data_IF_232109307011
#
_entry.id   IF_232109307011
#
_cell.length_a   1.000
_cell.length_b   1.000
_cell.length_c   1.000
_cell.angle_alpha   90.00
_cell.angle_beta   90.00
_cell.angle_gamma   90.00
#
_symmetry.space_group_name_H-M   'P 1'
#
loop_
_entity.id
_entity.type
_entity.pdbx_description
1 polymer ?
2 branched ?
3 non-polymer ?
4 non-polymer ?
5 non-polymer ?
6 non-polymer ?
7 water ?
#
# COMPACT_ATOMS: atom_id res chain seq x y z
N UNK A 1 0.13 26.09 2.70
CA UNK A 1 -0.72 27.28 2.39
C UNK A 1 -2.20 27.01 2.60
N UNK A 2 -2.78 26.27 1.67
CA UNK A 2 -4.18 25.96 1.76
C UNK A 2 -4.40 24.49 1.56
N UNK A 3 -5.54 23.98 2.00
CA UNK A 3 -5.85 22.56 1.88
C UNK A 3 -5.86 22.12 0.41
N UNK A 4 -5.28 20.97 0.08
CA UNK A 4 -5.32 20.51 -1.29
C UNK A 4 -6.69 19.93 -1.65
N UNK A 5 -7.13 20.17 -2.89
CA UNK A 5 -8.41 19.65 -3.39
C UNK A 5 -8.07 18.81 -4.61
N UNK A 6 -8.74 17.68 -4.75
CA UNK A 6 -8.55 16.77 -5.85
C UNK A 6 -9.34 17.30 -7.04
N UNK A 7 -8.78 18.26 -7.77
CA UNK A 7 -9.45 18.87 -8.93
C UNK A 7 -9.15 18.28 -10.32
N UNK A 8 -8.12 17.43 -10.42
CA UNK A 8 -7.74 16.86 -11.70
C UNK A 8 -8.15 15.42 -11.79
N UNK A 9 -7.94 14.86 -12.98
CA UNK A 9 -8.20 13.46 -13.24
C UNK A 9 -6.85 12.85 -13.57
N UNK A 10 -6.78 11.53 -13.72
CA UNK A 10 -5.54 10.83 -14.04
C UNK A 10 -4.98 11.17 -15.41
N UNK A 11 -3.66 11.08 -15.59
CA UNK A 11 -3.13 11.30 -16.93
C UNK A 11 -3.30 9.97 -17.64
N UNK A 12 -3.21 9.97 -18.97
CA UNK A 12 -3.31 8.74 -19.71
C UNK A 12 -2.04 7.95 -19.40
N UNK A 13 -2.24 6.69 -19.11
CA UNK A 13 -1.16 5.82 -18.74
C UNK A 13 -0.91 4.87 -19.90
N UNK A 14 0.14 5.16 -20.68
CA UNK A 14 0.54 4.31 -21.80
C UNK A 14 1.71 3.39 -21.49
N UNK A 15 2.43 3.72 -20.40
CA UNK A 15 3.56 2.94 -19.88
C UNK A 15 3.98 3.47 -18.52
N UNK A 16 4.97 2.82 -17.91
CA UNK A 16 5.49 3.20 -16.61
C UNK A 16 6.99 3.48 -16.71
N UNK A 17 7.47 4.59 -16.12
CA UNK A 17 8.90 4.93 -16.11
C UNK A 17 9.41 4.79 -14.66
N UNK A 18 10.71 4.52 -14.48
CA UNK A 18 11.32 4.38 -13.15
C UNK A 18 11.30 5.73 -12.42
N UNK A 19 10.78 5.74 -11.18
CA UNK A 19 10.69 6.95 -10.36
C UNK A 19 11.74 6.91 -9.24
N UNK A 20 11.69 5.88 -8.39
CA UNK A 20 12.66 5.77 -7.32
C UNK A 20 13.00 4.32 -7.00
N UNK A 21 14.19 4.10 -6.49
CA UNK A 21 14.66 2.77 -6.11
C UNK A 21 15.73 3.07 -5.08
N UNK A 22 15.70 2.41 -3.93
CA UNK A 22 16.68 2.66 -2.89
C UNK A 22 17.84 1.64 -2.76
N UNK A 23 17.71 0.45 -3.36
CA UNK A 23 18.73 -0.60 -3.29
C UNK A 23 19.14 -0.83 -1.83
N UNK A 24 18.17 -0.78 -0.92
CA UNK A 24 18.43 -0.92 0.52
C UNK A 24 19.20 -2.13 1.03
N UNK A 25 18.91 -3.31 0.51
CA UNK A 25 19.59 -4.52 0.99
C UNK A 25 21.02 -4.65 0.43
N UNK A 26 21.25 -4.20 -0.81
CA UNK A 26 22.62 -4.25 -1.38
C UNK A 26 23.52 -3.39 -0.52
N UNK A 27 23.08 -2.14 -0.34
CA UNK A 27 23.79 -1.14 0.46
C UNK A 27 23.87 -1.49 1.97
N UNK A 28 22.80 -2.07 2.51
CA UNK A 28 22.74 -2.42 3.92
C UNK A 28 23.67 -3.53 4.35
N UNK A 29 24.23 -4.24 3.37
CA UNK A 29 25.16 -5.32 3.61
C UNK A 29 26.43 -4.74 4.27
N UNK A 30 26.66 -3.44 4.07
CA UNK A 30 27.82 -2.77 4.60
C UNK A 30 27.57 -1.29 4.96
N UNK A 31 26.42 -1.03 5.57
CA UNK A 31 26.06 0.32 6.00
C UNK A 31 25.02 0.12 7.05
N UNK A 32 24.83 1.14 7.88
CA UNK A 32 23.87 1.08 8.95
C UNK A 32 22.48 1.33 8.44
N UNK A 33 21.90 0.31 7.80
CA UNK A 33 20.54 0.37 7.25
C UNK A 33 19.58 -0.34 8.19
N UNK A 34 18.42 0.26 8.41
CA UNK A 34 17.42 -0.30 9.28
C UNK A 34 16.67 -1.43 8.63
N UNK A 35 16.25 -2.41 9.43
CA UNK A 35 15.47 -3.51 8.89
C UNK A 35 14.05 -2.95 8.80
N UNK A 36 13.39 -3.15 7.66
CA UNK A 36 12.04 -2.63 7.52
C UNK A 36 11.13 -3.65 6.82
N UNK A 37 9.88 -3.23 6.64
CA UNK A 37 8.84 -3.92 5.90
C UNK A 37 7.60 -3.02 5.85
N UNK A 38 6.66 -3.36 5.00
CA UNK A 38 5.45 -2.57 4.85
C UNK A 38 5.77 -1.12 4.47
N UNK A 39 6.56 -0.91 3.40
CA UNK A 39 6.93 0.44 2.95
C UNK A 39 5.89 1.09 2.07
N UNK A 40 6.06 2.38 1.82
CA UNK A 40 5.20 3.11 0.91
C UNK A 40 5.85 4.41 0.56
N UNK A 41 5.24 5.18 -0.31
CA UNK A 41 5.80 6.45 -0.69
C UNK A 41 4.71 7.48 -0.45
N UNK A 42 5.09 8.71 -0.05
CA UNK A 42 4.09 9.74 0.17
C UNK A 42 4.69 11.12 -0.01
N UNK A 43 3.96 11.99 -0.70
CA UNK A 43 4.43 13.33 -0.99
C UNK A 43 3.83 14.44 -0.15
N UNK A 44 4.68 15.43 0.04
CA UNK A 44 4.36 16.64 0.74
C UNK A 44 4.36 17.62 -0.44
N UNK A 45 3.98 18.87 -0.20
CA UNK A 45 3.87 19.77 -1.35
C UNK A 45 5.24 20.08 -1.94
N UNK A 46 6.30 19.77 -1.21
CA UNK A 46 7.60 20.13 -1.71
C UNK A 46 8.61 19.05 -1.76
N UNK A 47 8.25 17.84 -1.38
CA UNK A 47 9.21 16.75 -1.40
C UNK A 47 8.44 15.46 -1.36
N UNK A 48 8.87 14.41 -2.05
CA UNK A 48 8.20 13.11 -1.95
C UNK A 48 9.18 12.25 -1.15
N UNK A 49 8.67 11.45 -0.21
CA UNK A 49 9.53 10.62 0.62
C UNK A 49 9.16 9.13 0.71
N UNK A 50 10.13 8.31 1.09
CA UNK A 50 9.93 6.87 1.30
C UNK A 50 9.54 6.68 2.77
N UNK A 51 8.65 5.72 3.03
CA UNK A 51 8.16 5.44 4.39
C UNK A 51 8.18 3.94 4.56
N UNK A 52 8.26 3.47 5.81
CA UNK A 52 8.20 2.04 6.14
C UNK A 52 8.19 1.83 7.64
N UNK A 53 7.86 0.62 8.08
CA UNK A 53 7.87 0.31 9.49
C UNK A 53 9.19 -0.32 9.82
N UNK A 54 10.02 0.39 10.59
CA UNK A 54 11.31 -0.11 11.02
C UNK A 54 11.10 -1.27 11.99
N UNK A 55 12.12 -2.12 12.14
CA UNK A 55 12.10 -3.22 13.08
C UNK A 55 12.99 -2.86 14.28
N UNK A 56 13.55 -1.64 14.26
CA UNK A 56 14.37 -1.23 15.38
C UNK A 56 15.75 -1.86 15.46
N UNK A 57 16.29 -2.25 14.31
CA UNK A 57 17.62 -2.85 14.24
C UNK A 57 18.16 -2.69 12.82
N UNK A 58 19.48 -2.79 12.65
CA UNK A 58 20.10 -2.75 11.33
C UNK A 58 20.09 -4.18 10.80
N UNK A 59 20.29 -4.34 9.49
CA UNK A 59 20.27 -5.68 8.88
C UNK A 59 21.43 -6.51 9.42
N UNK A 60 22.60 -5.90 9.49
CA UNK A 60 23.75 -6.63 9.93
C UNK A 60 23.78 -6.75 11.43
N UNK A 61 22.92 -6.02 12.12
CA UNK A 61 22.94 -6.11 13.56
C UNK A 61 22.40 -7.43 14.05
N UNK A 62 22.81 -7.84 15.26
CA UNK A 62 22.36 -9.10 15.88
C UNK A 62 20.90 -9.20 16.18
N UNK A 63 20.26 -8.04 16.38
CA UNK A 63 18.85 -7.99 16.66
C UNK A 63 18.06 -8.18 15.38
N UNK A 64 18.73 -8.34 14.24
CA UNK A 64 18.00 -8.53 12.99
C UNK A 64 17.38 -9.94 13.00
N UNK A 65 17.87 -10.77 13.90
CA UNK A 65 17.35 -12.10 14.02
C UNK A 65 15.94 -12.04 14.56
N UNK A 66 14.98 -12.54 13.79
CA UNK A 66 13.61 -12.56 14.25
C UNK A 66 12.66 -11.55 13.66
N UNK A 67 13.18 -10.68 12.81
CA UNK A 67 12.38 -9.63 12.20
C UNK A 67 11.30 -10.05 11.22
N UNK A 68 10.94 -11.34 11.23
CA UNK A 68 9.86 -11.82 10.37
C UNK A 68 8.53 -11.47 11.09
N UNK A 69 8.62 -11.40 12.43
CA UNK A 69 7.47 -11.07 13.29
C UNK A 69 6.95 -9.68 13.00
N UNK A 70 5.63 -9.57 12.89
CA UNK A 70 4.97 -8.31 12.58
C UNK A 70 4.81 -7.21 13.62
N UNK A 71 4.46 -7.57 14.85
CA UNK A 71 4.17 -6.57 15.85
C UNK A 71 5.02 -6.70 17.08
N UNK A 72 5.71 -5.64 17.46
CA UNK A 72 6.55 -5.67 18.66
C UNK A 72 6.63 -4.24 19.07
N UNK A 73 7.28 -4.00 20.20
CA UNK A 73 7.41 -2.64 20.68
C UNK A 73 8.58 -1.92 20.03
N UNK A 74 9.31 -2.59 19.14
CA UNK A 74 10.47 -1.99 18.54
C UNK A 74 10.28 -1.43 17.14
N UNK A 75 9.05 -1.41 16.64
CA UNK A 75 8.78 -0.91 15.31
C UNK A 75 8.33 0.52 15.41
N UNK A 76 8.53 1.28 14.36
CA UNK A 76 8.10 2.69 14.35
C UNK A 76 7.94 3.08 12.91
N UNK A 77 7.05 4.02 12.62
CA UNK A 77 6.90 4.47 11.26
C UNK A 77 8.06 5.50 11.04
N UNK A 78 8.90 5.28 10.01
CA UNK A 78 10.02 6.18 9.68
C UNK A 78 9.88 6.65 8.23
N UNK A 79 10.42 7.83 7.92
CA UNK A 79 10.41 8.36 6.55
C UNK A 79 11.84 8.76 6.26
N UNK A 80 12.21 8.83 4.99
CA UNK A 80 13.57 9.19 4.63
C UNK A 80 13.55 9.73 3.19
N UNK A 81 14.65 10.34 2.76
CA UNK A 81 14.62 10.90 1.41
C UNK A 81 14.47 9.86 0.31
N UNK A 82 13.71 10.25 -0.72
CA UNK A 82 13.44 9.42 -1.90
C UNK A 82 14.70 8.81 -2.49
N UNK A 83 14.70 7.49 -2.61
CA UNK A 83 15.81 6.75 -3.21
C UNK A 83 17.05 6.52 -2.36
N UNK A 84 17.04 7.10 -1.16
CA UNK A 84 18.12 6.85 -0.22
C UNK A 84 17.69 5.55 0.49
N UNK A 85 18.63 4.82 1.09
CA UNK A 85 18.13 3.71 1.92
C UNK A 85 17.70 4.23 3.30
N UNK A 86 16.83 3.48 3.99
CA UNK A 86 16.40 3.86 5.34
C UNK A 86 17.56 3.63 6.32
N UNK A 87 18.42 4.62 6.49
CA UNK A 87 19.56 4.41 7.39
C UNK A 87 19.30 4.97 8.78
N UNK A 88 20.12 4.54 9.74
CA UNK A 88 19.93 5.01 11.11
C UNK A 88 20.13 6.48 11.25
N UNK A 89 20.94 7.07 10.36
CA UNK A 89 21.26 8.48 10.42
C UNK A 89 20.41 9.47 9.60
N UNK A 90 19.71 9.01 8.57
CA UNK A 90 18.94 9.94 7.75
C UNK A 90 17.43 9.67 7.86
N UNK A 91 17.01 8.82 8.81
CA UNK A 91 15.60 8.46 8.99
C UNK A 91 14.94 9.26 10.07
N UNK A 92 13.73 9.73 9.81
CA UNK A 92 12.96 10.52 10.74
C UNK A 92 11.82 9.64 11.23
N UNK A 93 11.66 9.49 12.53
CA UNK A 93 10.54 8.68 13.03
C UNK A 93 9.27 9.53 13.06
N UNK A 94 8.21 9.02 12.46
CA UNK A 94 6.92 9.73 12.43
C UNK A 94 6.04 9.41 13.66
N UNK A 95 6.10 8.15 14.11
CA UNK A 95 5.37 7.65 15.26
C UNK A 95 5.70 6.18 15.57
N UNK A 96 5.29 5.73 16.75
CA UNK A 96 5.59 4.37 17.19
C UNK A 96 4.40 3.46 16.95
N UNK A 97 4.65 2.37 16.23
CA UNK A 97 3.60 1.41 15.89
C UNK A 97 3.94 0.36 14.84
N UNK A 98 3.10 -0.67 14.78
CA UNK A 98 3.29 -1.76 13.84
C UNK A 98 2.31 -1.81 12.66
N UNK A 99 1.57 -0.71 12.48
CA UNK A 99 0.61 -0.54 11.38
C UNK A 99 0.47 0.96 11.19
N UNK A 100 0.31 1.43 9.96
CA UNK A 100 0.23 2.87 9.78
C UNK A 100 -0.30 3.36 8.46
N UNK A 101 -0.44 4.68 8.38
CA UNK A 101 -0.82 5.38 7.15
C UNK A 101 -0.39 6.81 7.39
N UNK A 102 -0.32 7.61 6.32
CA UNK A 102 0.13 9.01 6.41
C UNK A 102 -0.19 9.76 5.13
N UNK A 103 -0.61 11.01 5.26
CA UNK A 103 -0.88 11.82 4.08
C UNK A 103 -0.79 13.31 4.43
N UNK A 104 -0.45 14.13 3.44
CA UNK A 104 -0.33 15.57 3.62
C UNK A 104 -1.66 16.14 3.09
N UNK A 105 -2.27 17.07 3.82
CA UNK A 105 -3.55 17.63 3.37
C UNK A 105 -3.38 18.93 2.62
N UNK A 106 -2.15 19.38 2.48
CA UNK A 106 -1.92 20.62 1.78
C UNK A 106 -1.32 21.60 2.74
N UNK A 107 -1.77 21.55 3.99
CA UNK A 107 -1.27 22.44 5.00
C UNK A 107 -0.18 21.72 5.79
N UNK A 108 -0.45 20.49 6.22
CA UNK A 108 0.52 19.70 6.97
C UNK A 108 0.24 18.19 6.84
N UNK A 109 1.07 17.34 7.45
CA UNK A 109 0.91 15.90 7.35
C UNK A 109 0.29 15.27 8.56
N UNK A 110 -0.51 14.23 8.31
CA UNK A 110 -1.15 13.47 9.37
C UNK A 110 -0.54 12.09 9.31
N UNK A 111 -0.13 11.56 10.46
CA UNK A 111 0.44 10.23 10.49
C UNK A 111 -0.31 9.48 11.55
N UNK A 112 -0.58 8.20 11.33
CA UNK A 112 -1.33 7.42 12.29
C UNK A 112 -0.59 6.16 12.54
N UNK A 113 -0.23 5.87 13.79
CA UNK A 113 0.45 4.63 14.12
C UNK A 113 -0.39 3.88 15.13
N UNK A 114 -0.38 2.57 15.01
CA UNK A 114 -1.14 1.72 15.91
C UNK A 114 -0.15 0.80 16.63
N UNK A 115 -0.32 0.68 17.93
CA UNK A 115 0.56 -0.21 18.65
C UNK A 115 -0.24 -0.91 19.72
N UNK A 116 0.38 -1.90 20.35
CA UNK A 116 -0.28 -2.62 21.41
C UNK A 116 -0.32 -4.10 21.23
N UNK A 117 -0.82 -4.81 22.27
CA UNK A 117 -1.15 -6.23 22.31
C UNK A 117 -2.21 -6.45 21.30
N UNK A 118 -2.36 -7.69 20.86
CA UNK A 118 -3.37 -8.04 19.89
C UNK A 118 -4.76 -7.66 20.34
N UNK A 119 -4.99 -7.70 21.65
CA UNK A 119 -6.30 -7.40 22.21
C UNK A 119 -6.49 -6.09 22.91
N UNK A 120 -5.58 -5.14 22.73
CA UNK A 120 -5.73 -3.89 23.43
C UNK A 120 -4.87 -2.88 22.71
N UNK A 121 -4.94 -2.89 21.39
CA UNK A 121 -4.18 -1.97 20.55
C UNK A 121 -4.91 -0.63 20.47
N UNK A 122 -4.22 0.42 20.04
CA UNK A 122 -4.86 1.72 19.91
C UNK A 122 -4.15 2.54 18.84
N UNK A 123 -4.90 3.36 18.13
CA UNK A 123 -4.33 4.21 17.11
C UNK A 123 -4.12 5.59 17.70
N UNK A 124 -3.01 6.25 17.38
CA UNK A 124 -2.80 7.60 17.85
C UNK A 124 -2.50 8.43 16.62
N UNK A 125 -3.38 9.41 16.38
CA UNK A 125 -3.31 10.29 15.23
C UNK A 125 -2.43 11.50 15.52
N UNK A 126 -1.46 11.73 14.65
CA UNK A 126 -0.52 12.83 14.77
C UNK A 126 -0.82 13.86 13.68
N UNK A 127 -0.82 15.14 14.01
CA UNK A 127 -1.04 16.10 12.96
C UNK A 127 -0.06 17.22 13.22
N UNK A 128 0.74 17.55 12.21
CA UNK A 128 1.75 18.59 12.35
C UNK A 128 2.76 18.17 13.42
N UNK A 129 3.09 16.87 13.43
CA UNK A 129 4.04 16.26 14.36
C UNK A 129 3.77 16.26 15.87
N UNK A 130 2.50 16.32 16.23
CA UNK A 130 2.05 16.29 17.61
C UNK A 130 0.89 15.29 17.70
N UNK A 131 0.80 14.51 18.79
CA UNK A 131 -0.38 13.64 18.95
C UNK A 131 -1.64 14.45 19.16
N UNK A 132 -2.71 14.10 18.48
CA UNK A 132 -3.94 14.85 18.59
C UNK A 132 -5.15 14.04 19.03
N UNK A 133 -5.41 12.93 18.36
CA UNK A 133 -6.56 12.09 18.65
C UNK A 133 -6.08 10.67 18.87
N UNK A 134 -6.82 9.88 19.66
CA UNK A 134 -6.48 8.48 19.93
C UNK A 134 -7.76 7.68 19.85
N UNK A 135 -7.65 6.46 19.33
CA UNK A 135 -8.80 5.60 19.13
C UNK A 135 -8.43 4.24 19.70
N UNK A 136 -9.22 3.74 20.63
CA UNK A 136 -8.95 2.43 21.20
C UNK A 136 -9.64 1.35 20.35
N UNK A 137 -9.06 0.15 20.35
CA UNK A 137 -9.58 -1.03 19.64
C UNK A 137 -11.07 -1.23 19.91
N UNK A 138 -11.83 -1.54 18.88
CA UNK A 138 -13.27 -1.79 19.04
C UNK A 138 -13.68 -3.27 18.97
N UNK A 139 -12.85 -4.11 18.37
CA UNK A 139 -13.17 -5.51 18.27
C UNK A 139 -12.18 -6.38 19.03
N UNK A 140 -11.17 -5.76 19.63
CA UNK A 140 -10.16 -6.45 20.42
C UNK A 140 -9.33 -7.47 19.64
N UNK A 141 -9.24 -7.27 18.33
CA UNK A 141 -8.44 -8.17 17.53
C UNK A 141 -7.64 -7.45 16.45
N UNK A 142 -6.45 -7.05 16.87
CA UNK A 142 -5.47 -6.36 16.06
C UNK A 142 -5.99 -5.20 15.18
N UNK A 143 -6.26 -4.08 15.84
CA UNK A 143 -6.69 -2.86 15.14
C UNK A 143 -5.57 -2.59 14.12
N UNK A 144 -5.93 -2.41 12.85
CA UNK A 144 -4.93 -2.23 11.82
C UNK A 144 -5.41 -1.27 10.74
N UNK A 145 -4.49 -0.78 9.91
CA UNK A 145 -4.88 0.14 8.88
C UNK A 145 -4.24 -0.15 7.54
N UNK A 146 -4.24 0.86 6.66
CA UNK A 146 -3.75 0.79 5.29
C UNK A 146 -2.39 0.28 4.93
N UNK A 147 -1.34 0.79 5.58
CA UNK A 147 0.05 0.45 5.26
C UNK A 147 0.51 1.17 3.97
N UNK A 148 -0.16 2.26 3.61
CA UNK A 148 0.22 3.09 2.46
C UNK A 148 -0.48 4.41 2.71
N UNK A 149 -0.22 5.45 1.93
CA UNK A 149 -0.80 6.77 2.18
C UNK A 149 -2.32 6.92 2.06
N UNK A 150 -2.88 7.85 2.87
CA UNK A 150 -4.30 8.18 2.83
C UNK A 150 -4.39 9.32 1.81
N UNK A 151 -5.56 9.90 1.60
CA UNK A 151 -5.70 10.99 0.62
C UNK A 151 -6.64 12.02 1.23
N UNK A 152 -6.41 13.29 0.95
CA UNK A 152 -7.26 14.32 1.51
C UNK A 152 -7.86 15.18 0.44
N UNK A 153 -8.92 15.84 0.82
CA UNK A 153 -9.60 16.72 -0.09
C UNK A 153 -10.20 17.78 0.80
N UNK A 154 -9.80 19.01 0.58
CA UNK A 154 -10.28 20.11 1.39
C UNK A 154 -10.22 19.90 2.90
N UNK A 155 -9.09 19.41 3.40
CA UNK A 155 -8.92 19.20 4.83
C UNK A 155 -9.35 17.86 5.36
N UNK A 156 -10.25 17.18 4.65
CA UNK A 156 -10.78 15.84 5.03
C UNK A 156 -10.00 14.69 4.41
N UNK A 157 -9.46 13.82 5.27
CA UNK A 157 -8.64 12.67 4.87
C UNK A 157 -9.26 11.44 5.43
N UNK A 158 -10.04 10.71 4.63
CA UNK A 158 -10.61 9.44 5.07
C UNK A 158 -9.52 8.38 5.27
N UNK A 159 -9.69 7.51 6.24
CA UNK A 159 -8.75 6.44 6.49
C UNK A 159 -9.56 5.20 6.82
N UNK A 160 -9.15 4.08 6.24
CA UNK A 160 -9.82 2.81 6.46
C UNK A 160 -9.07 1.94 7.47
N UNK A 161 -9.74 1.55 8.58
CA UNK A 161 -9.20 0.65 9.61
C UNK A 161 -10.04 -0.63 9.58
N UNK A 162 -9.50 -1.68 10.14
CA UNK A 162 -10.22 -2.93 10.25
C UNK A 162 -9.83 -3.45 11.61
N UNK A 163 -10.78 -3.99 12.35
CA UNK A 163 -10.44 -4.54 13.65
C UNK A 163 -11.23 -5.83 13.76
N UNK A 164 -10.57 -6.88 14.24
CA UNK A 164 -11.22 -8.16 14.36
C UNK A 164 -10.46 -9.24 13.58
N UNK A 165 -11.17 -10.32 13.25
CA UNK A 165 -10.62 -11.47 12.54
C UNK A 165 -10.06 -11.25 11.13
N UNK A 166 -8.94 -11.92 10.91
CA UNK A 166 -8.22 -11.87 9.67
C UNK A 166 -8.84 -12.84 8.68
N UNK A 167 -9.66 -13.73 9.19
CA UNK A 167 -10.20 -14.75 8.33
C UNK A 167 -11.69 -14.98 8.49
N UNK A 168 -12.42 -13.94 8.80
CA UNK A 168 -13.85 -14.11 8.96
C UNK A 168 -14.40 -12.76 8.62
N UNK A 169 -15.70 -12.53 8.84
CA UNK A 169 -16.17 -11.14 8.91
C UNK A 169 -15.47 -10.38 10.07
N UNK A 170 -15.08 -9.12 9.81
CA UNK A 170 -14.40 -8.30 10.82
C UNK A 170 -15.12 -6.94 10.86
N UNK A 171 -14.74 -6.02 11.76
CA UNK A 171 -15.40 -4.72 11.78
C UNK A 171 -14.54 -3.63 11.13
N UNK A 172 -14.89 -3.24 9.91
CA UNK A 172 -14.15 -2.22 9.19
C UNK A 172 -14.85 -0.84 9.22
N UNK A 173 -14.11 0.23 9.50
CA UNK A 173 -14.65 1.57 9.57
C UNK A 173 -13.88 2.56 8.73
N UNK A 174 -14.56 3.58 8.27
CA UNK A 174 -13.93 4.63 7.45
C UNK A 174 -14.01 5.90 8.30
N UNK A 175 -12.88 6.41 8.79
CA UNK A 175 -12.90 7.64 9.59
C UNK A 175 -12.62 8.77 8.65
N UNK A 176 -13.20 9.93 8.94
CA UNK A 176 -12.96 11.13 8.16
C UNK A 176 -12.34 12.10 9.15
N UNK A 177 -11.05 12.40 8.94
CA UNK A 177 -10.32 13.31 9.83
C UNK A 177 -10.10 14.64 9.17
N UNK A 178 -10.07 15.67 10.00
CA UNK A 178 -9.75 17.00 9.53
C UNK A 178 -8.93 17.56 10.69
N UNK A 179 -7.70 17.98 10.36
CA UNK A 179 -6.74 18.49 11.35
C UNK A 179 -6.53 17.57 12.55
N UNK A 180 -6.40 16.28 12.27
CA UNK A 180 -6.19 15.31 13.32
C UNK A 180 -7.43 14.95 14.13
N UNK A 181 -8.52 15.68 13.95
CA UNK A 181 -9.78 15.40 14.68
C UNK A 181 -10.72 14.53 13.84
N UNK A 182 -11.56 13.76 14.51
CA UNK A 182 -12.53 12.89 13.84
C UNK A 182 -13.79 13.68 13.52
N UNK A 183 -14.19 13.66 12.27
CA UNK A 183 -15.38 14.37 11.87
C UNK A 183 -16.54 13.43 11.92
N UNK A 184 -16.27 12.16 11.70
CA UNK A 184 -17.32 11.15 11.62
C UNK A 184 -16.69 9.79 11.32
N UNK A 185 -17.42 8.70 11.52
CA UNK A 185 -16.91 7.39 11.16
C UNK A 185 -18.09 6.55 10.72
N UNK A 186 -17.87 5.69 9.74
CA UNK A 186 -18.92 4.84 9.21
C UNK A 186 -18.49 3.40 9.31
N UNK A 187 -19.44 2.49 9.54
CA UNK A 187 -19.26 1.08 9.17
C UNK A 187 -19.19 0.87 7.66
N UNK A 188 -18.39 -0.12 7.26
CA UNK A 188 -18.21 -0.46 5.87
C UNK A 188 -19.57 -0.82 5.26
N UNK A 189 -19.78 -0.42 4.01
CA UNK A 189 -21.05 -0.68 3.32
C UNK A 189 -20.75 -1.29 1.97
N UNK A 190 -21.81 -1.70 1.29
CA UNK A 190 -21.67 -2.28 -0.04
C UNK A 190 -21.46 -3.76 0.03
N UNK A 191 -20.99 -4.34 -1.07
CA UNK A 191 -20.79 -5.76 -1.17
C UNK A 191 -19.49 -6.42 -0.79
N UNK A 192 -18.44 -5.65 -0.47
CA UNK A 192 -17.14 -6.22 -0.08
C UNK A 192 -17.25 -7.03 1.24
N UNK A 193 -16.80 -8.27 1.22
CA UNK A 193 -16.95 -9.14 2.39
C UNK A 193 -15.87 -9.00 3.45
N UNK A 194 -14.70 -8.53 3.03
CA UNK A 194 -13.60 -8.38 3.98
C UNK A 194 -12.68 -7.30 3.45
N UNK A 195 -12.15 -6.48 4.35
CA UNK A 195 -11.29 -5.40 3.92
C UNK A 195 -10.00 -5.35 4.71
N UNK A 196 -8.88 -5.22 4.02
CA UNK A 196 -7.62 -5.13 4.71
C UNK A 196 -6.75 -4.26 3.82
N UNK A 197 -5.81 -3.55 4.45
CA UNK A 197 -4.78 -2.75 3.77
C UNK A 197 -5.15 -2.07 2.47
N UNK A 198 -6.00 -1.06 2.57
CA UNK A 198 -6.44 -0.36 1.38
C UNK A 198 -5.39 0.56 0.77
N UNK A 199 -5.29 0.54 -0.56
CA UNK A 199 -4.37 1.37 -1.32
C UNK A 199 -5.27 2.33 -2.01
N UNK A 200 -5.13 3.62 -1.68
CA UNK A 200 -6.00 4.68 -2.21
C UNK A 200 -5.33 5.78 -3.05
N UNK A 201 -6.14 6.45 -3.85
CA UNK A 201 -5.66 7.55 -4.67
C UNK A 201 -6.90 8.40 -4.86
N UNK A 202 -6.70 9.63 -5.34
CA UNK A 202 -7.83 10.53 -5.55
C UNK A 202 -7.77 11.31 -6.84
N UNK A 203 -8.94 11.49 -7.45
CA UNK A 203 -9.05 12.26 -8.67
C UNK A 203 -10.48 12.71 -8.75
N UNK A 204 -10.63 13.91 -9.32
CA UNK A 204 -11.90 14.61 -9.53
C UNK A 204 -12.88 14.47 -8.35
N UNK A 205 -12.39 14.87 -7.18
CA UNK A 205 -13.10 14.88 -5.91
C UNK A 205 -13.70 13.56 -5.45
N UNK A 206 -13.11 12.45 -5.86
CA UNK A 206 -13.57 11.11 -5.45
C UNK A 206 -12.29 10.36 -5.04
N UNK A 207 -12.41 9.47 -4.06
CA UNK A 207 -11.26 8.69 -3.57
C UNK A 207 -11.46 7.19 -3.79
N UNK A 208 -10.51 6.53 -4.43
CA UNK A 208 -10.66 5.12 -4.69
C UNK A 208 -9.58 4.31 -3.99
N UNK A 209 -9.99 3.25 -3.28
CA UNK A 209 -9.09 2.37 -2.57
C UNK A 209 -9.27 0.94 -3.05
N UNK A 210 -8.17 0.27 -3.38
CA UNK A 210 -8.22 -1.10 -3.81
C UNK A 210 -7.65 -1.81 -2.61
N UNK A 211 -8.43 -2.67 -1.99
CA UNK A 211 -7.99 -3.31 -0.76
C UNK A 211 -7.73 -4.77 -0.92
N UNK A 212 -7.71 -5.48 0.20
CA UNK A 212 -7.42 -6.88 0.17
C UNK A 212 -8.43 -7.65 1.03
N UNK A 213 -9.08 -8.66 0.42
CA UNK A 213 -10.02 -9.53 1.14
C UNK A 213 -9.17 -10.74 1.58
N UNK A 214 -8.78 -10.80 2.83
CA UNK A 214 -7.93 -11.89 3.27
C UNK A 214 -8.69 -13.21 3.47
N UNK A 215 -10.02 -13.11 3.52
CA UNK A 215 -10.88 -14.25 3.77
C UNK A 215 -11.07 -15.24 2.62
N UNK A 216 -11.78 -14.82 1.58
CA UNK A 216 -12.06 -15.72 0.47
C UNK A 216 -11.86 -15.15 -0.95
N UNK A 217 -11.80 -13.83 -1.12
CA UNK A 217 -11.64 -13.28 -2.46
C UNK A 217 -10.26 -13.27 -3.11
N UNK A 218 -10.19 -13.64 -4.39
CA UNK A 218 -8.93 -13.58 -5.13
C UNK A 218 -9.02 -12.37 -6.03
N UNK A 219 -10.23 -11.83 -6.13
CA UNK A 219 -10.39 -10.60 -6.86
C UNK A 219 -10.35 -9.57 -5.72
N UNK A 220 -9.99 -8.34 -6.03
CA UNK A 220 -9.86 -7.29 -5.02
C UNK A 220 -11.11 -6.47 -4.88
N UNK A 221 -11.51 -6.21 -3.62
CA UNK A 221 -12.52 -5.23 -3.25
C UNK A 221 -12.08 -3.80 -3.51
N UNK A 222 -13.05 -2.93 -3.76
CA UNK A 222 -12.77 -1.56 -4.04
C UNK A 222 -13.70 -0.81 -3.16
N UNK A 223 -13.23 0.31 -2.61
CA UNK A 223 -14.02 1.20 -1.77
C UNK A 223 -13.98 2.55 -2.47
N UNK A 224 -15.11 3.07 -2.92
CA UNK A 224 -15.06 4.41 -3.50
C UNK A 224 -15.57 5.30 -2.38
N UNK A 225 -14.86 6.40 -2.10
CA UNK A 225 -15.23 7.32 -1.04
C UNK A 225 -15.46 8.72 -1.59
N UNK A 226 -16.44 9.38 -1.00
CA UNK A 226 -16.80 10.73 -1.37
C UNK A 226 -16.43 11.55 -0.15
N UNK A 227 -15.33 12.33 -0.24
CA UNK A 227 -14.79 13.07 0.92
C UNK A 227 -15.63 14.32 1.25
N UNK A 228 -16.52 14.72 0.34
CA UNK A 228 -17.36 15.89 0.58
C UNK A 228 -18.63 15.51 1.32
N UNK A 229 -19.31 14.50 0.79
CA UNK A 229 -20.51 13.97 1.40
C UNK A 229 -20.14 12.97 2.52
N UNK A 230 -18.87 12.62 2.63
CA UNK A 230 -18.44 11.68 3.65
C UNK A 230 -19.23 10.40 3.66
N UNK A 231 -19.34 9.78 2.50
CA UNK A 231 -20.04 8.49 2.35
C UNK A 231 -19.16 7.59 1.47
N UNK A 232 -19.53 6.33 1.35
CA UNK A 232 -18.72 5.43 0.55
C UNK A 232 -19.54 4.24 0.11
N UNK A 233 -18.93 3.39 -0.70
CA UNK A 233 -19.60 2.18 -1.14
C UNK A 233 -18.51 1.21 -1.48
N UNK A 234 -18.84 -0.06 -1.56
CA UNK A 234 -17.84 -1.06 -1.87
C UNK A 234 -18.30 -2.18 -2.80
N UNK A 235 -17.36 -2.73 -3.57
CA UNK A 235 -17.67 -3.84 -4.47
C UNK A 235 -16.38 -4.57 -4.73
N UNK A 236 -16.36 -5.43 -5.74
CA UNK A 236 -15.15 -6.11 -6.09
C UNK A 236 -14.85 -5.77 -7.55
N UNK A 237 -13.58 -5.92 -7.94
CA UNK A 237 -13.16 -5.70 -9.32
C UNK A 237 -13.77 -6.90 -10.09
N UNK A 238 -14.56 -6.57 -11.11
CA UNK A 238 -15.26 -7.52 -11.95
C UNK A 238 -14.40 -8.44 -12.82
N UNK A 239 -13.33 -7.89 -13.38
CA UNK A 239 -12.44 -8.61 -14.26
C UNK A 239 -12.02 -10.01 -13.79
N UNK A 240 -11.87 -10.99 -14.74
CA UNK A 240 -11.31 -12.33 -14.49
C UNK A 240 -9.79 -12.37 -14.26
N UNK A 241 -9.12 -11.23 -14.49
CA UNK A 241 -7.67 -11.09 -14.26
C UNK A 241 -7.55 -10.87 -12.75
N UNK A 242 -7.38 -11.96 -12.01
CA UNK A 242 -7.30 -11.94 -10.55
C UNK A 242 -5.99 -11.32 -10.05
N UNK A 243 -6.07 -10.44 -9.07
CA UNK A 243 -4.85 -9.80 -8.65
C UNK A 243 -4.38 -10.01 -7.24
N UNK A 244 -5.04 -10.86 -6.47
CA UNK A 244 -4.56 -11.12 -5.13
C UNK A 244 -3.50 -12.22 -5.23
N UNK A 245 -2.97 -12.67 -4.11
CA UNK A 245 -1.93 -13.71 -4.11
C UNK A 245 -1.86 -14.27 -2.68
N UNK A 246 -1.86 -15.60 -2.53
CA UNK A 246 -2.04 -16.64 -3.55
C UNK A 246 -3.46 -16.61 -4.17
N UNK A 247 -3.61 -17.07 -5.42
CA UNK A 247 -4.91 -17.03 -6.11
C UNK A 247 -5.05 -18.16 -7.14
N UNK A 248 -6.30 -18.45 -7.58
CA UNK A 248 -6.54 -19.42 -8.65
C UNK A 248 -6.03 -18.87 -9.98
N UNK A 249 -6.14 -19.67 -11.04
CA UNK A 249 -5.73 -19.21 -12.35
C UNK A 249 -6.89 -18.38 -12.84
N UNK A 250 -6.63 -17.43 -13.75
CA UNK A 250 -7.71 -16.57 -14.28
C UNK A 250 -8.76 -17.41 -15.00
N UNK A 251 -10.06 -17.21 -14.66
CA UNK A 251 -11.17 -17.77 -15.41
C UNK A 251 -11.49 -16.89 -16.59
N UNK A 252 -12.61 -17.14 -17.25
CA UNK A 252 -13.03 -16.35 -18.40
C UNK A 252 -14.04 -15.31 -17.97
N UNK A 253 -14.59 -15.45 -16.77
CA UNK A 253 -15.57 -14.49 -16.32
C UNK A 253 -15.39 -14.31 -14.82
N UNK A 254 -15.45 -13.05 -14.38
CA UNK A 254 -15.24 -12.73 -12.98
C UNK A 254 -16.49 -12.32 -12.28
N UNK A 255 -16.36 -11.92 -11.03
CA UNK A 255 -17.49 -11.52 -10.19
C UNK A 255 -17.32 -10.09 -9.72
N UNK A 256 -18.43 -9.36 -9.77
CA UNK A 256 -18.50 -7.96 -9.38
C UNK A 256 -18.88 -7.67 -7.93
N UNK A 257 -19.60 -8.60 -7.30
CA UNK A 257 -20.04 -8.38 -5.95
C UNK A 257 -19.85 -9.54 -5.01
N UNK A 258 -18.99 -10.48 -5.34
CA UNK A 258 -18.74 -11.59 -4.42
C UNK A 258 -17.33 -11.97 -4.62
N UNK A 259 -16.69 -12.48 -3.59
CA UNK A 259 -15.30 -12.92 -3.71
C UNK A 259 -15.19 -14.05 -4.73
N UNK A 260 -14.11 -14.10 -5.48
CA UNK A 260 -13.95 -15.19 -6.42
C UNK A 260 -13.25 -16.24 -5.58
N UNK A 261 -13.85 -17.44 -5.47
CA UNK A 261 -13.33 -18.45 -4.55
C UNK A 261 -12.06 -19.11 -5.11
N UNK A 262 -11.30 -19.78 -4.26
CA UNK A 262 -10.10 -20.41 -4.73
C UNK A 262 -9.13 -20.62 -3.61
N UNK A 263 -8.52 -19.54 -3.14
CA UNK A 263 -7.58 -19.60 -2.03
C UNK A 263 -8.25 -18.94 -0.83
N UNK A 264 -8.01 -19.47 0.37
CA UNK A 264 -8.62 -18.89 1.56
C UNK A 264 -7.61 -18.42 2.56
N UNK A 265 -8.03 -17.46 3.37
CA UNK A 265 -7.22 -16.94 4.47
C UNK A 265 -5.78 -16.52 4.14
N UNK A 266 -5.64 -15.70 3.11
CA UNK A 266 -4.35 -15.20 2.71
C UNK A 266 -4.51 -14.10 1.67
N UNK A 267 -3.42 -13.43 1.37
CA UNK A 267 -3.48 -12.37 0.39
C UNK A 267 -2.23 -11.53 0.45
N UNK A 268 -2.27 -10.39 -0.23
CA UNK A 268 -1.16 -9.46 -0.30
C UNK A 268 -1.79 -8.10 -0.58
N UNK A 269 -1.22 -7.05 -0.02
CA UNK A 269 -1.73 -5.72 -0.26
C UNK A 269 -1.36 -5.39 -1.68
N UNK A 270 -2.27 -4.77 -2.42
CA UNK A 270 -2.02 -4.42 -3.80
C UNK A 270 -2.82 -3.19 -4.15
N UNK A 271 -2.85 -2.79 -5.41
CA UNK A 271 -3.57 -1.59 -5.78
C UNK A 271 -4.01 -1.71 -7.23
N UNK A 272 -4.67 -0.67 -7.73
CA UNK A 272 -5.08 -0.66 -9.12
C UNK A 272 -5.47 0.79 -9.41
N UNK A 273 -5.41 1.19 -10.66
CA UNK A 273 -5.85 2.52 -11.03
C UNK A 273 -7.08 2.21 -11.85
N UNK A 274 -8.26 2.62 -11.39
CA UNK A 274 -9.47 2.29 -12.12
C UNK A 274 -10.05 3.52 -12.77
N UNK A 275 -9.89 3.58 -14.09
CA UNK A 275 -10.27 4.75 -14.85
C UNK A 275 -10.82 4.43 -16.26
N UNK A 276 -11.94 3.69 -16.34
CA UNK A 276 -12.52 3.35 -17.63
C UNK A 276 -11.55 2.56 -18.48
N UNK A 277 -11.29 3.01 -19.71
CA UNK A 277 -10.32 2.29 -20.55
C UNK A 277 -8.88 2.49 -20.06
N UNK A 278 -8.66 3.55 -19.26
CA UNK A 278 -7.35 3.92 -18.72
C UNK A 278 -7.16 3.22 -17.37
N UNK A 279 -7.44 1.92 -17.34
CA UNK A 279 -7.34 1.10 -16.13
C UNK A 279 -6.18 0.10 -16.11
N UNK A 280 -5.33 0.18 -15.09
CA UNK A 280 -4.21 -0.72 -15.00
C UNK A 280 -4.22 -1.43 -13.66
N UNK A 281 -3.98 -2.73 -13.67
CA UNK A 281 -3.97 -3.56 -12.45
C UNK A 281 -2.56 -4.03 -12.19
N UNK A 282 -2.19 -4.16 -10.93
CA UNK A 282 -0.88 -4.66 -10.62
C UNK A 282 -1.08 -6.00 -9.94
N UNK A 283 -0.20 -6.95 -10.20
CA UNK A 283 -0.29 -8.27 -9.55
C UNK A 283 1.04 -8.99 -9.55
N UNK A 284 1.20 -9.89 -8.59
CA UNK A 284 2.40 -10.71 -8.60
C UNK A 284 2.21 -11.59 -9.88
N UNK A 285 3.32 -12.08 -10.44
CA UNK A 285 3.27 -12.94 -11.62
C UNK A 285 2.87 -14.33 -11.13
N UNK A 286 3.51 -14.77 -10.07
CA UNK A 286 3.24 -16.05 -9.48
C UNK A 286 1.89 -16.06 -8.79
N UNK A 287 1.10 -17.11 -9.02
CA UNK A 287 -0.21 -17.26 -8.37
C UNK A 287 0.04 -17.93 -7.00
N UNK A 288 1.18 -18.56 -6.84
CA UNK A 288 1.51 -19.26 -5.60
C UNK A 288 2.28 -18.45 -4.58
N UNK A 289 3.21 -17.61 -4.99
CA UNK A 289 3.90 -16.82 -3.98
C UNK A 289 4.10 -15.37 -4.38
N UNK A 290 4.69 -14.59 -3.48
CA UNK A 290 4.94 -13.16 -3.71
C UNK A 290 6.21 -13.07 -4.54
N UNK A 291 6.04 -13.34 -5.82
CA UNK A 291 7.16 -13.40 -6.72
C UNK A 291 6.82 -12.81 -8.06
N UNK A 292 7.70 -11.96 -8.56
CA UNK A 292 7.46 -11.29 -9.83
C UNK A 292 6.42 -10.20 -9.65
N UNK A 293 6.31 -9.31 -10.60
CA UNK A 293 5.30 -8.26 -10.53
C UNK A 293 5.13 -7.66 -11.91
N UNK A 294 3.87 -7.44 -12.26
CA UNK A 294 3.53 -6.89 -13.55
C UNK A 294 2.33 -5.99 -13.46
N UNK A 295 2.23 -5.11 -14.45
CA UNK A 295 1.11 -4.17 -14.59
C UNK A 295 0.45 -4.60 -15.90
N UNK A 296 -0.89 -4.58 -15.90
CA UNK A 296 -1.70 -4.98 -17.06
C UNK A 296 -2.82 -3.98 -17.27
N UNK A 297 -2.95 -3.53 -18.52
CA UNK A 297 -4.02 -2.60 -18.84
C UNK A 297 -5.24 -3.48 -19.16
N UNK A 298 -6.28 -3.37 -18.34
CA UNK A 298 -7.49 -4.17 -18.52
C UNK A 298 -8.63 -3.17 -18.55
N UNK A 299 -9.04 -2.73 -19.76
CA UNK A 299 -10.05 -1.67 -19.86
C UNK A 299 -11.31 -2.01 -19.09
N UNK A 300 -11.84 -1.04 -18.35
CA UNK A 300 -13.05 -1.23 -17.56
C UNK A 300 -13.04 -2.44 -16.64
N UNK A 301 -11.90 -2.76 -16.02
CA UNK A 301 -11.79 -3.91 -15.12
C UNK A 301 -12.82 -3.92 -13.97
N UNK A 302 -13.12 -2.73 -13.47
CA UNK A 302 -14.03 -2.59 -12.34
C UNK A 302 -15.45 -3.09 -12.58
N UNK A 303 -15.93 -2.85 -13.79
CA UNK A 303 -17.28 -3.19 -14.13
C UNK A 303 -17.47 -4.28 -15.17
N UNK A 304 -16.46 -4.52 -15.99
CA UNK A 304 -16.57 -5.50 -17.06
C UNK A 304 -16.08 -6.86 -16.56
N UNK A 305 -17.01 -7.79 -16.30
CA UNK A 305 -16.69 -9.12 -15.77
C UNK A 305 -16.07 -10.13 -16.75
N UNK A 306 -15.72 -9.64 -17.92
CA UNK A 306 -15.09 -10.45 -18.93
C UNK A 306 -13.86 -9.74 -19.50
N UNK A 307 -13.51 -8.60 -18.91
CA UNK A 307 -12.36 -7.79 -19.31
C UNK A 307 -11.01 -8.52 -19.18
N UNK A 308 -10.21 -8.46 -20.24
CA UNK A 308 -8.90 -9.12 -20.29
C UNK A 308 -7.85 -8.08 -20.71
N UNK A 309 -6.56 -8.38 -20.50
CA UNK A 309 -5.50 -7.40 -20.73
C UNK A 309 -5.34 -6.96 -22.18
N UNK A 310 -5.05 -5.69 -22.41
CA UNK A 310 -4.84 -5.24 -23.76
C UNK A 310 -3.41 -4.79 -23.95
N UNK A 311 -2.70 -4.65 -22.83
CA UNK A 311 -1.30 -4.20 -22.82
C UNK A 311 -0.68 -4.58 -21.48
N UNK A 312 0.64 -4.56 -21.41
CA UNK A 312 1.31 -4.93 -20.16
C UNK A 312 2.74 -4.44 -19.99
N UNK A 313 3.25 -4.52 -18.76
CA UNK A 313 4.61 -4.10 -18.49
C UNK A 313 5.10 -4.86 -17.29
N UNK A 314 6.19 -5.59 -17.45
CA UNK A 314 6.77 -6.36 -16.36
C UNK A 314 7.60 -5.46 -15.50
N UNK A 315 7.41 -5.57 -14.19
CA UNK A 315 8.17 -4.73 -13.27
C UNK A 315 9.32 -5.52 -12.62
N UNK A 316 8.98 -6.67 -12.06
CA UNK A 316 9.93 -7.54 -11.40
C UNK A 316 9.70 -8.91 -12.10
N UNK A 317 10.78 -9.64 -12.44
CA UNK A 317 10.67 -10.95 -13.11
C UNK A 317 10.20 -12.00 -12.15
N UNK A 318 9.55 -13.05 -12.62
CA UNK A 318 9.04 -14.03 -11.68
C UNK A 318 10.07 -14.81 -10.90
N UNK A 319 11.35 -14.61 -11.21
CA UNK A 319 12.41 -15.28 -10.48
C UNK A 319 12.83 -14.43 -9.27
N UNK A 320 12.37 -13.18 -9.23
CA UNK A 320 12.68 -12.27 -8.13
C UNK A 320 11.48 -12.04 -7.26
N UNK A 321 11.76 -11.82 -5.97
CA UNK A 321 10.74 -11.59 -4.97
C UNK A 321 10.11 -10.21 -5.04
N UNK A 322 8.86 -10.14 -4.63
CA UNK A 322 8.11 -8.89 -4.59
C UNK A 322 7.43 -8.81 -3.22
N UNK A 323 6.22 -8.31 -3.13
CA UNK A 323 5.61 -8.23 -1.82
C UNK A 323 4.53 -7.18 -1.89
N UNK A 324 4.33 -6.40 -0.84
CA UNK A 324 3.32 -5.38 -0.85
C UNK A 324 3.50 -4.37 -1.99
N UNK A 325 2.42 -3.77 -2.46
CA UNK A 325 2.50 -2.77 -3.50
C UNK A 325 1.33 -1.83 -3.24
N UNK A 326 1.48 -0.53 -3.52
CA UNK A 326 0.41 0.40 -3.25
C UNK A 326 0.55 1.63 -4.10
N UNK A 327 -0.48 2.48 -4.08
CA UNK A 327 -0.48 3.69 -4.88
C UNK A 327 -0.16 4.97 -4.09
N UNK A 328 0.25 5.99 -4.81
CA UNK A 328 0.51 7.32 -4.28
C UNK A 328 0.59 8.19 -5.53
N UNK A 329 0.54 9.51 -5.39
CA UNK A 329 0.69 10.40 -6.54
C UNK A 329 1.17 11.70 -5.95
N UNK A 330 1.87 12.48 -6.75
CA UNK A 330 2.30 13.78 -6.28
C UNK A 330 1.17 14.74 -6.63
N UNK A 331 0.26 14.99 -5.68
CA UNK A 331 -0.85 15.89 -5.91
C UNK A 331 -0.44 17.33 -6.10
N UNK A 332 0.83 17.63 -5.85
CA UNK A 332 1.38 19.00 -5.97
C UNK A 332 2.33 19.25 -7.15
N UNK A 333 2.42 18.29 -8.06
CA UNK A 333 3.23 18.38 -9.27
C UNK A 333 2.52 19.31 -10.24
N UNK A 334 3.29 20.01 -11.06
CA UNK A 334 2.72 20.92 -12.03
C UNK A 334 2.01 20.00 -13.05
N UNK A 335 1.09 20.52 -13.84
CA UNK A 335 0.44 19.62 -14.78
C UNK A 335 -1.07 19.76 -14.84
N UNK A 336 -1.65 19.21 -15.90
CA UNK A 336 -3.07 19.24 -16.18
C UNK A 336 -3.78 18.08 -15.57
N UNK A 337 -3.05 17.02 -15.29
CA UNK A 337 -3.63 15.82 -14.74
C UNK A 337 -2.71 15.27 -13.66
N UNK A 338 -3.18 14.27 -12.92
CA UNK A 338 -2.42 13.61 -11.86
C UNK A 338 -1.71 12.41 -12.47
N UNK A 339 -0.41 12.32 -12.22
CA UNK A 339 0.35 11.23 -12.77
C UNK A 339 0.29 10.05 -11.81
N UNK A 340 -0.32 8.94 -12.23
CA UNK A 340 -0.42 7.75 -11.40
C UNK A 340 0.95 7.16 -11.06
N UNK A 341 1.15 6.74 -9.81
CA UNK A 341 2.41 6.11 -9.41
C UNK A 341 2.08 4.93 -8.49
N UNK A 342 3.10 4.16 -8.19
CA UNK A 342 2.95 3.02 -7.31
C UNK A 342 4.32 2.57 -6.87
N UNK A 343 4.38 1.82 -5.78
CA UNK A 343 5.63 1.28 -5.28
C UNK A 343 5.41 -0.22 -5.14
N UNK A 344 6.51 -0.97 -5.08
CA UNK A 344 6.49 -2.44 -4.89
C UNK A 344 7.59 -2.70 -3.83
N UNK A 345 7.22 -3.46 -2.81
CA UNK A 345 8.12 -3.81 -1.73
C UNK A 345 8.79 -5.06 -2.23
N UNK A 346 10.11 -5.12 -2.14
CA UNK A 346 10.86 -6.28 -2.61
C UNK A 346 11.45 -6.96 -1.36
N UNK A 347 10.72 -7.94 -0.83
CA UNK A 347 11.12 -8.68 0.37
C UNK A 347 12.28 -9.64 0.14
N UNK A 348 13.25 -9.62 1.05
CA UNK A 348 14.42 -10.50 1.02
C UNK A 348 14.46 -11.14 2.40
N UNK A 349 15.11 -12.29 2.54
CA UNK A 349 15.13 -12.96 3.84
C UNK A 349 13.95 -13.91 4.06
N UNK A 350 13.56 -14.15 5.31
CA UNK A 350 12.46 -15.08 5.59
C UNK A 350 11.11 -14.55 5.20
N UNK A 351 10.17 -15.42 4.78
CA UNK A 351 10.19 -16.90 4.87
C UNK A 351 10.90 -17.64 3.74
N UNK A 352 10.90 -17.08 2.53
CA UNK A 352 11.48 -17.71 1.34
C UNK A 352 12.96 -18.00 1.37
N UNK A 353 13.76 -17.02 1.75
CA UNK A 353 15.19 -17.21 1.81
C UNK A 353 15.58 -17.50 3.25
N UNK A 354 15.46 -18.77 3.63
CA UNK A 354 15.77 -19.18 4.99
C UNK A 354 17.23 -19.23 5.42
N UNK A 355 18.15 -18.97 4.49
CA UNK A 355 19.57 -18.98 4.83
C UNK A 355 19.94 -17.88 5.82
N UNK A 356 19.14 -16.81 5.88
CA UNK A 356 19.41 -15.73 6.83
C UNK A 356 18.29 -15.78 7.86
N UNK A 357 18.52 -15.14 9.01
CA UNK A 357 17.58 -15.10 10.10
C UNK A 357 16.71 -13.85 10.15
N UNK A 358 16.90 -12.95 9.19
CA UNK A 358 16.13 -11.69 9.15
C UNK A 358 15.14 -11.64 7.97
N UNK A 359 14.33 -10.60 7.95
CA UNK A 359 13.37 -10.35 6.88
C UNK A 359 13.41 -8.83 6.72
N UNK A 360 13.66 -8.34 5.50
CA UNK A 360 13.70 -6.90 5.23
C UNK A 360 13.22 -6.68 3.80
N UNK A 361 13.41 -5.49 3.24
CA UNK A 361 12.97 -5.22 1.87
C UNK A 361 13.64 -3.99 1.33
N UNK A 362 13.54 -3.81 0.00
CA UNK A 362 14.02 -2.57 -0.62
C UNK A 362 12.78 -2.09 -1.37
N UNK A 363 12.87 -0.98 -2.08
CA UNK A 363 11.68 -0.47 -2.74
C UNK A 363 11.96 -0.09 -4.18
N UNK A 364 10.98 -0.33 -5.03
CA UNK A 364 11.05 0.13 -6.41
C UNK A 364 9.74 0.86 -6.62
N UNK A 365 9.79 2.06 -7.22
CA UNK A 365 8.55 2.80 -7.50
C UNK A 365 8.60 3.37 -8.91
N UNK A 366 7.44 3.41 -9.55
CA UNK A 366 7.29 3.92 -10.90
C UNK A 366 6.12 4.88 -10.95
N UNK A 367 6.09 5.71 -12.00
CA UNK A 367 5.01 6.66 -12.25
C UNK A 367 4.66 6.51 -13.73
N UNK A 368 3.45 6.91 -14.09
CA UNK A 368 3.04 6.69 -15.47
C UNK A 368 3.64 7.68 -16.45
N UNK A 369 3.65 7.28 -17.71
CA UNK A 369 4.12 8.12 -18.80
C UNK A 369 3.04 7.99 -19.87
N UNK A 370 2.86 9.05 -20.66
CA UNK A 370 1.89 9.03 -21.75
C UNK A 370 2.53 8.45 -23.02
N UNK A 371 3.84 8.24 -22.93
CA UNK A 371 4.67 7.65 -23.97
C UNK A 371 4.56 6.17 -23.80
N UNK A 372 5.14 5.44 -24.73
CA UNK A 372 5.12 3.98 -24.67
C UNK A 372 6.57 3.54 -24.48
N UNK A 373 7.09 3.82 -23.30
CA UNK A 373 8.48 3.52 -22.94
C UNK A 373 8.83 2.05 -22.93
N UNK A 374 10.09 1.76 -23.25
CA UNK A 374 10.57 0.40 -23.19
C UNK A 374 10.60 -0.06 -21.75
N UNK A 375 10.53 -1.35 -21.52
CA UNK A 375 10.52 -1.86 -20.16
C UNK A 375 11.81 -2.53 -19.74
N UNK A 376 12.01 -2.63 -18.43
CA UNK A 376 13.18 -3.26 -17.82
C UNK A 376 12.71 -3.86 -16.51
N UNK A 377 13.41 -4.84 -15.97
CA UNK A 377 12.94 -5.37 -14.71
C UNK A 377 13.76 -4.73 -13.62
N UNK A 378 13.19 -4.62 -12.44
CA UNK A 378 13.84 -3.96 -11.31
C UNK A 378 13.84 -4.82 -10.07
N UNK A 379 14.79 -5.76 -9.98
CA UNK A 379 14.85 -6.68 -8.84
C UNK A 379 15.49 -5.98 -7.66
N UNK A 380 15.51 -6.61 -6.48
CA UNK A 380 16.11 -6.01 -5.28
C UNK A 380 17.58 -5.80 -5.51
N UNK A 381 18.23 -6.85 -6.02
CA UNK A 381 19.63 -6.80 -6.36
C UNK A 381 20.62 -7.31 -5.35
N UNK A 382 20.19 -7.68 -4.15
CA UNK A 382 21.17 -8.17 -3.16
C UNK A 382 21.45 -9.63 -3.35
N UNK A 383 22.66 -10.03 -3.03
CA UNK A 383 23.07 -11.43 -3.12
C UNK A 383 23.12 -11.94 -1.71
N UNK A 384 22.11 -12.71 -1.34
CA UNK A 384 22.01 -13.29 -0.01
C UNK A 384 23.28 -14.02 0.47
N UNK A 385 23.98 -14.73 -0.42
CA UNK A 385 25.18 -15.43 0.01
C UNK A 385 26.23 -14.52 0.66
N UNK A 386 26.17 -13.21 0.41
CA UNK A 386 27.12 -12.26 1.03
C UNK A 386 26.78 -12.00 2.51
N UNK A 387 25.57 -12.37 2.90
CA UNK A 387 25.12 -12.16 4.27
C UNK A 387 25.35 -13.38 5.16
N UNK A 388 25.82 -14.48 4.60
CA UNK A 388 26.05 -15.68 5.40
C UNK A 388 27.45 -15.59 5.97
X LIG B 1 -6.60 -3.36 28.28
X LIG B 1 -6.44 -4.51 29.28
X LIG B 1 -6.98 -4.26 30.69
X LIG B 1 -6.59 -2.75 31.12
X LIG B 1 -6.87 -1.69 29.98
X LIG B 1 -6.41 -0.32 30.33
X LIG B 1 -6.86 -6.76 28.73
X LIG B 1 -7.66 -7.84 28.07
X LIG B 1 -7.27 -5.49 28.63
X LIG B 1 -6.35 -5.30 31.48
X LIG B 1 -7.30 -2.20 32.32
X LIG B 1 -6.15 -2.13 28.85
X LIG B 1 -5.04 -0.38 30.73
X LIG B 1 -5.85 -7.09 29.38
X LIG B 2 -6.51 -1.59 33.33
X LIG B 2 -7.21 -0.71 34.25
X LIG B 2 -6.34 -0.22 35.33
X LIG B 2 -5.64 -1.42 35.94
X LIG B 2 -4.97 -2.25 34.91
X LIG B 2 -4.36 -3.47 35.48
X LIG B 2 -8.83 0.54 33.04
X LIG B 2 -9.30 1.86 32.37
X LIG B 2 -7.64 0.46 33.63
X LIG B 2 -7.03 0.56 36.29
X LIG B 2 -4.62 -1.07 36.85
X LIG B 2 -5.92 -2.66 34.00
X LIG B 2 -5.33 -4.11 36.33
X LIG B 2 -9.57 -0.42 32.95
X LIG B 3 -4.77 -1.44 38.19
X LIG B 3 -3.42 -1.19 38.91
X LIG B 3 -3.63 -1.40 40.42
X LIG B 3 -4.79 -0.47 40.90
X LIG B 3 -6.04 -0.79 40.15
X LIG B 3 -7.17 0.09 40.64
X LIG B 3 -2.97 0.13 38.65
X LIG B 3 -2.44 -1.10 41.17
X LIG B 3 -5.04 -0.61 42.30
X LIG B 3 -5.81 -0.58 38.74
X LIG B 3 -8.36 -0.39 40.01
X LIG B 4 -2.12 -1.91 42.19
X LIG B 4 -1.07 -1.28 42.92
X LIG B 4 0.23 -1.37 42.02
X LIG B 4 0.61 -2.78 41.63
X LIG B 4 -0.51 -3.23 40.89
X LIG B 4 -0.17 -4.65 40.61
X LIG B 4 -1.04 -2.08 44.11
X LIG B 4 1.39 -0.87 42.67
X LIG B 4 1.81 -2.91 40.87
X LIG B 4 -1.67 -3.14 41.70
X LIG B 4 -1.29 -5.24 40.01
X LIG B 5 0.00 -1.85 45.12
X LIG B 5 -0.01 -3.07 46.06
X LIG B 5 -1.37 -3.13 46.75
X LIG B 5 -1.68 -1.75 47.44
X LIG B 5 -1.50 -0.57 46.44
X LIG B 5 -1.66 0.76 47.11
X LIG B 5 1.05 -2.93 47.03
X LIG B 5 -1.22 -4.14 47.71
X LIG B 5 -3.01 -1.65 47.96
X LIG B 5 -0.17 -0.62 45.86
X LIG B 5 -0.65 0.92 48.08
X LIG B 6 2.10 -3.81 46.88
X LIG B 6 2.98 -3.54 48.05
X LIG B 6 3.72 -2.21 47.97
X LIG B 6 4.49 -2.11 46.63
X LIG B 6 3.42 -2.27 45.52
X LIG B 6 4.00 -2.20 44.13
X LIG B 6 3.97 -4.56 48.01
X LIG B 6 4.67 -2.11 49.04
X LIG B 6 5.22 -0.93 46.61
X LIG B 6 2.78 -3.57 45.64
X LIG B 6 5.01 -3.16 44.01
X LIG C 1 -10.19 -1.30 42.46
X LIG C 1 -10.77 -1.63 41.10
X LIG C 1 -11.35 -0.34 40.47
X LIG C 1 -11.54 0.73 41.52
X LIG C 1 -10.21 1.00 42.17
X LIG C 1 -10.28 1.55 43.54
X LIG C 1 -11.77 -2.66 41.08
X LIG C 1 -12.58 -0.66 39.82
X LIG C 1 -12.06 1.90 40.95
X LIG C 1 -9.44 -0.13 42.37
X LIG C 1 -10.81 0.59 44.43
X LIG D 1 -9.64 23.93 -1.82
X LIG D 1 -8.78 25.17 -2.05
X LIG D 1 -8.96 26.14 -0.87
X LIG D 1 -10.45 26.54 -0.84
X LIG D 1 -11.30 25.26 -0.78
X LIG D 1 -12.80 25.65 -0.94
X LIG D 1 -6.54 25.31 -2.91
X LIG D 1 -5.13 24.75 -2.80
X LIG D 1 -7.42 24.75 -2.08
X LIG D 1 -8.11 27.30 -0.94
X LIG D 1 -10.78 27.44 0.25
X LIG D 1 -10.97 24.39 -1.88
X LIG D 1 -13.68 24.59 -1.37
X LIG D 1 -6.87 26.18 -3.73
X LIG E 1 18.49 -16.57 15.67
X LIG E 1 19.77 -17.37 15.71
X LIG E 1 19.57 -18.85 15.81
X LIG E 1 18.68 -19.10 17.03
X LIG E 1 17.31 -18.33 16.81
X LIG E 1 16.11 -18.36 17.82
X LIG E 1 21.75 -16.69 14.50
X LIG E 1 22.59 -16.48 13.25
X LIG E 1 20.51 -17.20 14.45
X LIG E 1 20.84 -19.54 15.85
X LIG E 1 18.51 -20.49 17.09
X LIG E 1 17.58 -16.94 16.69
X LIG E 1 16.13 -17.14 18.67
X LIG E 1 22.27 -16.36 15.57
X LIG F 1 -7.41 -13.17 -0.59
X LIG G 1 1.89 -9.71 5.47
X LIG G 1 1.08 -10.41 4.83
X LIG G 1 3.05 -9.52 5.04
X LIG G 1 1.48 -9.05 6.67
X LIG G 1 2.12 -8.06 7.31
X LIG G 1 1.39 -7.04 8.18
X LIG G 1 0.18 -7.68 8.81
X LIG G 1 -0.68 -6.73 9.51
X LIG G 1 -0.63 -6.59 10.83
X LIG G 1 0.13 -7.22 11.54
X LIG G 1 -1.53 -5.60 11.51
X LIG G 1 -0.60 -8.41 7.75
X LIG G 1 0.32 -9.39 7.27
X LIG G 1 -1.86 -9.01 8.45
X LIG G 1 -1.71 -9.94 9.22
X LIG G 1 -3.08 -8.46 8.19
X LIG G 1 -3.55 -7.20 7.64
X LIG G 1 -4.23 -9.34 8.38
X LIG G 1 -4.31 -9.85 9.83
X LIG G 1 -3.76 -8.96 10.98
X LIG G 1 2.27 -6.59 9.25
X LIG G 1 2.37 -5.38 9.79
X LIG G 1 1.61 -4.38 9.35
X LIG G 1 3.25 -5.16 10.76
#
# INVERSE_FOLDING_TARGET
RDFNNLTKGLCTINSWHIYGKDNAVRIGEDSDVLVTREPYVSCDPDECRFYALSQGTTIRGKHSNGTIHDRSQYRALISWPLSSPPTVYNSRVECIGWSSTSCHDGKTRMSICISGPNNNASAVIWYNRRPVTEINTWARNILRTQESECVCHNGVCPVVFTDGSATGPAETRIYYFKEGKILKWEPLAGTAKHIEECSCYGERAEITCTCRDNWQGSNRPVIRIDPVAMTHTSQYICSPVLTDNPRPNDPTVGKCNDPYPGNNNNGVKGFSYLDGVNTWLGRTISIASRSGYEMLKVPNALTDDKSKPTQGQTIVLNTDWSGYSGSFMDYWAEGECYRACFYVELIRGRPKEDKVWWTSNSIVSMCSSTEFLGQWDWPDGAKIEYFL
NAG C1 C2 C3 C4 C5 C6 C7 C8 N2 O3 O4 O5 O6 O7
NAG C1 C2 C3 C4 C5 C6 C7 C8 N2 O3 O4 O5 O6 O7
BMA C1 C2 C3 C4 C5 C6 O2 O3 O4 O5 O6
MAN C1 C2 C3 C4 C5 C6 O2 O3 O4 O5 O6
MAN C1 C2 C3 C4 C5 C6 O2 O3 O4 O5 O6
MAN C1 C2 C3 C4 C5 C6 O2 O3 O4 O5 O6
MAN C1 C2 C3 C4 C5 C6 O2 O3 O4 O5 O6
NAG C1 C2 C3 C4 C5 C6 C7 C8 N2 O3 O4 O5 O6 O7
NAG C1 C2 C3 C4 C5 C6 C7 C8 N2 O3 O4 O5 O6 O7
CA CA
G20 C1 O1A O1B C2 C3 C4 C5 N5 C10 O10 C11 C6 O6 C7 O7 N8 C81 C9 C91 C92 NE CZ NH1 NH2
#
